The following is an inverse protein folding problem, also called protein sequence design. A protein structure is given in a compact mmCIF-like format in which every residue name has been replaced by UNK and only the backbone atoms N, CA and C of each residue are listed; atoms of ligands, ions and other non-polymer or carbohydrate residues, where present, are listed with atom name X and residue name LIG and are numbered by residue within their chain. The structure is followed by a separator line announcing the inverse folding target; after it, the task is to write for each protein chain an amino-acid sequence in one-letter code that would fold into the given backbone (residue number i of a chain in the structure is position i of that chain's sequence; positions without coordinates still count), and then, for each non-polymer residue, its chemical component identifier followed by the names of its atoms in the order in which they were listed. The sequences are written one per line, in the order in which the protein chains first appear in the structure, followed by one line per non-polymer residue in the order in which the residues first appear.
data_IF_583259930301
#
_entry.id   IF_583259930301
#
_cell.length_a   1.000
_cell.length_b   1.000
_cell.length_c   1.000
_cell.angle_alpha   90.00
_cell.angle_beta   90.00
_cell.angle_gamma   90.00
#
_symmetry.space_group_name_H-M   'P 1'
#
loop_
_entity.id
_entity.type
_entity.pdbx_description
1 polymer ?
#
# COMPACT_ATOMS: atom_id res chain seq x y z
N UNK A 1 -7.18 -7.19 19.71
CA UNK A 1 -6.67 -5.87 20.18
C UNK A 1 -6.62 -4.72 19.09
N UNK A 2 -7.40 -4.29 19.28
CA UNK A 2 -7.47 -2.83 18.81
C UNK A 2 -6.23 -1.77 19.23
N UNK A 3 -5.10 -1.76 18.48
CA UNK A 3 -3.90 -0.92 18.83
C UNK A 3 -4.54 0.58 18.43
N UNK A 4 -4.52 1.00 19.46
CA UNK A 4 -4.84 2.55 19.75
C UNK A 4 -3.73 3.41 19.11
N UNK A 5 -2.91 3.67 18.40
CA UNK A 5 -2.01 4.33 17.87
C UNK A 5 -2.46 4.06 16.15
N UNK A 6 -3.47 2.99 15.77
CA UNK A 6 -3.33 3.00 14.35
C UNK A 6 -5.01 3.86 14.12
N UNK A 7 -4.71 4.89 13.17
CA UNK A 7 -5.91 5.48 12.60
C UNK A 7 -6.05 5.08 10.77
N UNK A 8 -7.27 4.89 10.65
CA UNK A 8 -7.56 4.55 9.01
C UNK A 8 -7.22 5.67 8.37
N UNK A 9 -6.50 5.24 7.17
CA UNK A 9 -6.27 6.68 6.22
C UNK A 9 -7.19 6.82 5.51
N UNK A 10 -8.43 5.99 5.44
CA UNK A 10 -9.93 6.95 4.98
C UNK A 10 -10.13 7.94 5.72
N UNK A 11 -10.52 8.99 5.71
CA UNK A 11 -10.66 10.26 6.27
C UNK A 11 -9.85 10.85 6.97
N UNK A 12 -8.27 10.76 6.42
CA UNK A 12 -7.25 11.64 7.48
C UNK A 12 -6.80 12.61 6.75
N UNK A 13 -7.03 13.64 7.53
CA UNK A 13 -7.34 15.14 6.37
C UNK A 13 -6.06 15.34 6.15
N UNK A 14 -4.93 14.90 6.92
CA UNK A 14 -3.40 15.44 7.07
C UNK A 14 -2.50 14.46 6.95
N UNK A 15 -2.35 13.54 6.01
CA UNK A 15 -1.39 12.40 5.49
C UNK A 15 -0.22 13.31 6.09
N UNK A 16 0.97 12.97 7.05
CA UNK A 16 2.11 13.28 7.13
C UNK A 16 3.18 12.77 5.68
N UNK A 17 3.42 13.68 4.94
CA UNK A 17 4.62 13.30 3.93
C UNK A 17 5.73 11.97 4.21
N UNK A 18 5.59 11.22 3.33
CA UNK A 18 6.46 10.01 3.18
C UNK A 18 7.90 9.75 2.06
N UNK A 19 7.97 11.11 1.78
CA UNK A 19 8.43 11.65 0.30
C UNK A 19 10.17 11.53 1.31
N UNK A 20 11.27 11.10 0.59
CA UNK A 20 12.90 10.36 1.21
C UNK A 20 12.68 9.65 2.81
N UNK A 21 11.38 9.23 2.86
CA UNK A 21 11.14 7.89 3.52
C UNK A 21 12.01 6.97 3.38
N UNK A 22 12.75 6.05 4.32
CA UNK A 22 12.82 4.59 4.10
C UNK A 22 12.12 3.86 4.29
N UNK A 23 11.88 2.90 3.57
CA UNK A 23 10.86 1.75 3.89
C UNK A 23 12.09 0.54 4.35
N UNK A 24 11.91 0.14 6.00
CA UNK A 24 13.29 -0.34 6.79
C UNK A 24 12.47 -1.92 7.46
N UNK A 25 11.28 -1.96 7.20
CA UNK A 25 10.73 -3.48 7.38
C UNK A 25 9.66 -3.79 6.80
N UNK A 26 9.63 -5.20 6.36
CA UNK A 26 8.11 -5.14 5.65
C UNK A 26 7.80 -6.94 6.87
N UNK A 27 6.36 -7.05 7.47
CA UNK A 27 6.49 -7.62 7.98
C UNK A 27 4.75 -8.59 7.51
N UNK A 28 4.87 -10.08 6.75
CA UNK A 28 3.87 -10.38 6.07
C UNK A 28 3.74 -11.29 7.47
N UNK A 29 2.14 -11.94 7.63
CA UNK A 29 1.53 -12.54 8.14
C UNK A 29 0.17 -12.87 7.51
N UNK A 30 0.28 -14.14 6.77
CA UNK A 30 -0.84 -14.71 5.59
C UNK A 30 -1.85 -15.55 6.81
N UNK A 31 -1.96 -15.60 8.31
CA UNK A 31 -2.35 -16.34 9.23
C UNK A 31 -3.73 -15.22 9.30
N UNK A 32 -3.53 -13.75 9.43
CA UNK A 32 -4.28 -12.90 9.68
C UNK A 32 -4.83 -12.13 8.39
N UNK A 33 -4.04 -12.48 7.34
CA UNK A 33 -4.64 -11.69 6.11
C UNK A 33 -3.60 -10.33 6.49
N UNK A 34 -2.64 -9.62 6.70
CA UNK A 34 -2.25 -8.76 7.06
C UNK A 34 -0.84 -8.21 6.72
N UNK A 35 -0.29 -7.64 6.20
CA UNK A 35 1.08 -6.88 5.84
C UNK A 35 1.33 -5.96 6.37
N UNK A 36 2.85 -5.38 7.04
CA UNK A 36 2.60 -4.61 7.93
C UNK A 36 4.42 -4.03 7.20
N UNK A 37 3.86 -2.46 7.16
CA UNK A 37 5.53 -1.82 5.93
C UNK A 37 5.62 -0.42 6.99
N UNK A 38 7.31 -0.81 7.69
CA UNK A 38 7.53 0.40 8.48
C UNK A 38 8.59 1.31 8.03
N UNK A 39 8.56 2.66 7.93
CA UNK A 39 9.00 3.46 7.15
C UNK A 39 10.20 4.13 8.89
N UNK A 40 11.12 4.80 8.43
CA UNK A 40 12.43 5.87 9.03
C UNK A 40 11.94 7.06 8.20
N UNK A 41 10.98 8.29 8.75
CA UNK A 41 10.60 9.36 8.13
C UNK A 41 12.25 10.40 8.30
N UNK A 42 12.56 11.21 7.21
CA UNK A 42 13.52 12.55 7.60
C UNK A 42 13.03 13.37 8.61
N UNK A 43 12.32 13.24 9.71
CA UNK A 43 12.19 13.70 10.37
C UNK A 43 12.50 13.18 11.78
N UNK A 44 12.82 11.87 11.64
CA UNK A 44 13.47 11.15 12.96
C UNK A 44 11.94 10.51 13.38
N UNK A 45 11.10 10.65 12.70
CA UNK A 45 9.56 9.76 13.01
C UNK A 45 10.29 8.31 12.66
N UNK A 46 8.97 7.86 12.62
CA UNK A 46 8.65 6.62 12.61
C UNK A 46 7.38 6.36 12.03
N UNK A 47 6.86 5.72 10.83
CA UNK A 47 5.35 5.23 9.92
C UNK A 47 5.31 3.92 10.44
N UNK A 48 4.28 3.46 10.82
CA UNK A 48 3.89 1.73 10.30
C UNK A 48 2.42 2.20 9.78
N UNK A 49 2.40 1.78 8.33
CA UNK A 49 1.54 1.05 7.46
C UNK A 49 1.05 -0.13 7.86
N UNK A 50 -0.31 -0.36 8.30
CA UNK A 50 -0.73 -2.43 8.69
C UNK A 50 -1.67 -1.92 7.60
N UNK A 51 -2.05 -2.85 6.75
CA UNK A 51 -2.63 -3.61 5.96
C UNK A 51 -3.51 -4.80 6.45
N UNK A 52 -5.09 -4.92 6.13
CA UNK A 52 -5.97 -6.32 6.94
C UNK A 52 -6.91 -6.13 5.61
N UNK A 53 -6.94 -7.43 5.72
CA UNK A 53 -7.78 -8.23 4.25
C UNK A 53 -6.93 -8.14 3.38
N UNK A 54 -5.67 -8.16 3.27
CA UNK A 54 -4.90 -8.34 2.41
C UNK A 54 -4.91 -9.47 1.16
N UNK A 55 -5.66 -8.70 0.02
CA UNK A 55 -6.41 -9.39 -1.11
C UNK A 55 -5.15 -10.12 -2.38
N UNK A 56 -4.62 -9.30 -1.94
CA UNK A 56 -3.21 -8.94 -3.03
C UNK A 56 -2.18 -8.53 -2.80
N UNK A 57 -0.83 -8.90 -2.77
CA UNK A 57 0.33 -7.62 -3.13
C UNK A 57 1.56 -8.35 -3.65
N UNK A 58 2.19 -7.24 -4.08
CA UNK A 58 3.75 -7.68 -4.56
C UNK A 58 4.92 -6.71 -4.22
N UNK A 59 5.76 -6.80 -3.94
CA UNK A 59 7.02 -6.43 -3.33
C UNK A 59 8.35 -6.97 -3.98
N UNK A 60 8.76 -5.93 -4.76
CA UNK A 60 10.42 -6.14 -5.94
C UNK A 60 11.26 -5.09 -5.29
N UNK A 61 12.24 -5.84 -5.22
CA UNK A 61 13.81 -4.86 -5.36
C UNK A 61 14.23 -4.30 -4.13
N UNK A 62 13.19 -4.73 -2.79
CA UNK A 62 13.62 -4.53 -1.41
C UNK A 62 15.58 -4.74 -1.20
N UNK A 63 16.10 -3.64 -0.75
CA UNK A 63 17.80 -3.60 -1.02
C UNK A 63 18.20 -2.90 0.26
N UNK A 64 19.19 -2.41 0.58
CA UNK A 64 19.99 -2.42 0.80
C UNK A 64 19.33 -0.07 1.52
N UNK A 65 19.40 -0.03 0.29
CA UNK A 65 18.11 1.60 0.44
C UNK A 65 16.56 1.27 -0.01
N UNK A 66 15.66 1.74 0.42
CA UNK A 66 14.23 1.26 -0.05
C UNK A 66 13.85 3.17 0.02
N UNK A 67 13.99 3.53 -0.43
CA UNK A 67 14.03 5.22 -0.30
C UNK A 67 12.55 5.97 -1.24
N UNK A 68 11.35 6.07 -0.61
CA UNK A 68 10.20 6.18 -1.12
C UNK A 68 10.09 7.55 -1.81
N UNK A 69 9.58 7.87 -3.00
CA UNK A 69 9.50 9.11 -3.80
C UNK A 69 8.00 9.33 -3.30
N UNK A 70 7.09 8.52 -3.72
CA UNK A 70 5.98 8.88 -3.60
C UNK A 70 4.81 7.67 -2.89
N UNK A 71 3.86 7.76 -2.20
CA UNK A 71 2.96 7.07 -1.66
C UNK A 71 1.65 7.09 -2.07
N UNK A 72 0.77 6.49 -2.94
CA UNK A 72 0.08 6.74 -3.51
C UNK A 72 -1.60 6.01 -2.82
N UNK A 73 -2.64 6.27 -2.27
CA UNK A 73 -3.47 6.02 -1.55
C UNK A 73 -4.61 5.98 -1.83
N UNK A 74 -5.63 4.90 -2.45
CA UNK A 74 -6.87 5.06 -2.69
C UNK A 74 -8.12 6.09 -2.36
N UNK A 75 -7.75 6.32 -0.70
CA UNK A 75 -8.08 7.66 -0.42
C UNK A 75 -8.12 8.61 -0.39
N UNK A 76 -6.87 9.17 -0.49
CA UNK A 76 -5.90 10.30 -1.27
C UNK A 76 -5.82 10.45 -2.32
N UNK A 77 -5.44 9.85 -3.77
CA UNK A 77 -5.53 9.75 -4.59
C UNK A 77 -6.40 9.22 -5.80
N UNK A 78 -6.82 9.88 -6.04
CA UNK A 78 -7.62 9.41 -7.47
C UNK A 78 -7.56 8.59 -8.12
N UNK A 79 -6.42 7.56 -8.31
CA UNK A 79 -7.03 6.66 -9.23
C UNK A 79 -7.80 6.69 -10.53
N UNK A 80 -6.92 6.78 -11.76
CA UNK A 80 -7.94 6.45 -13.29
C UNK A 80 -7.99 5.22 -13.18
N UNK A 81 -8.62 4.42 -13.75
CA UNK A 81 -9.48 2.83 -14.40
C UNK A 81 -8.09 2.47 -14.83
N UNK A 82 -7.55 3.32 -15.67
CA UNK A 82 -6.21 2.66 -16.46
C UNK A 82 -4.82 2.64 -15.25
N UNK A 83 -4.86 3.58 -14.65
CA UNK A 83 -3.59 2.88 -13.10
C UNK A 83 -4.07 1.88 -12.77
N UNK A 84 -5.19 2.20 -12.03
CA UNK A 84 -5.93 0.94 -11.26
C UNK A 84 -5.41 -0.89 -12.31
N UNK A 85 -6.10 -0.96 -13.39
CA UNK A 85 -5.87 -2.11 -14.37
C UNK A 85 -4.23 -1.93 -14.35
N UNK A 86 -2.99 -1.41 -14.92
CA UNK A 86 -2.07 -1.71 -14.19
C UNK A 86 -1.57 -1.97 -13.45
N UNK A 87 -1.65 -1.57 -11.89
CA UNK A 87 -1.10 -2.09 -10.78
C UNK A 87 -2.01 -3.32 -10.54
N UNK A 88 -2.89 -3.87 -10.77
CA UNK A 88 -3.64 -5.04 -10.47
C UNK A 88 -3.01 -6.10 -11.56
N UNK A 89 -2.50 -5.62 -12.52
CA UNK A 89 -1.88 -6.26 -13.95
C UNK A 89 -0.64 -6.37 -13.02
N UNK A 90 0.15 -5.44 -12.99
CA UNK A 90 1.64 -5.85 -12.16
C UNK A 90 1.76 -6.02 -10.83
N UNK A 91 0.82 -5.79 -9.84
CA UNK A 91 0.77 -7.22 -8.76
C UNK A 91 0.67 -8.93 -8.90
N UNK A 92 -0.02 -8.81 -10.08
CA UNK A 92 -0.54 -10.57 -10.31
C UNK A 92 0.44 -10.93 -11.53
N UNK A 93 0.59 -10.78 -12.29
CA UNK A 93 2.12 -10.94 -12.45
C UNK A 93 2.85 -11.29 -11.98
N UNK A 94 3.56 -12.71 -12.75
CA UNK A 94 5.38 -13.23 -12.54
C UNK A 94 5.88 -13.22 -13.48
N UNK A 95 7.36 -13.31 -13.42
CA UNK A 95 8.56 -13.27 -14.10
C UNK A 95 8.16 -14.61 -15.62
N UNK A 96 7.57 -15.30 -15.27
CA UNK A 96 7.13 -16.21 -16.30
C UNK A 96 5.73 -16.44 -16.85
N UNK A 97 5.32 -14.97 -16.39
CA UNK A 97 3.04 -15.31 -16.49
C UNK A 97 2.84 -13.70 -16.76
N UNK A 98 2.72 -13.51 -17.97
CA UNK A 98 1.60 -11.93 -17.80
C UNK A 98 0.52 -12.41 -17.55
N UNK A 99 0.02 -11.59 -16.10
CA UNK A 99 -1.44 -11.63 -15.50
C UNK A 99 -2.22 -11.53 -16.78
N UNK A 100 -3.10 -11.97 -17.08
CA UNK A 100 -4.59 -12.01 -18.00
C UNK A 100 -4.75 -10.99 -18.10
N UNK A 101 -5.69 -10.33 -19.03
CA UNK A 101 -6.07 -9.00 -19.25
C UNK A 101 -6.94 -8.55 -18.08
N UNK A 102 -7.05 -7.75 -17.09
CA UNK A 102 -8.51 -8.01 -16.09
C UNK A 102 -9.82 -7.42 -17.27
N UNK A 103 -10.61 -7.89 -16.72
CA UNK A 103 -11.94 -8.00 -17.49
C UNK A 103 -12.54 -6.62 -16.78
N UNK A 104 -12.69 -5.65 -17.91
CA UNK A 104 -13.34 -4.60 -17.41
C UNK A 104 -14.65 -4.48 -16.49
N UNK A 105 -15.48 -5.77 -15.82
CA UNK A 105 -16.41 -5.63 -15.27
C UNK A 105 -15.83 -5.63 -14.00
N UNK A 106 -14.63 -6.63 -13.92
CA UNK A 106 -13.84 -6.71 -12.37
C UNK A 106 -13.17 -4.99 -12.27
N UNK A 107 -12.24 -4.26 -13.11
CA UNK A 107 -11.78 -3.30 -12.84
C UNK A 107 -13.07 -2.28 -12.34
N UNK A 108 -14.27 -2.41 -12.77
CA UNK A 108 -15.29 -1.17 -12.63
C UNK A 108 -15.75 -1.88 -10.86
N UNK A 109 -15.90 -3.13 -10.53
CA UNK A 109 -16.14 -2.94 -9.55
C UNK A 109 -14.63 -2.92 -8.51
N UNK A 110 -13.68 -2.98 -8.66
CA UNK A 110 -12.64 -2.62 -7.90
C UNK A 110 -12.72 -0.65 -7.46
N UNK A 111 -12.72 -0.05 -8.80
CA UNK A 111 -13.51 1.11 -8.33
C UNK A 111 -14.55 1.63 -7.71
N UNK A 112 -15.48 1.07 -7.59
CA UNK A 112 -16.94 1.20 -6.78
C UNK A 112 -16.31 0.55 -5.22
N UNK A 113 -15.50 -0.46 -5.01
CA UNK A 113 -15.10 -0.71 -4.07
C UNK A 113 -14.55 0.57 -2.96
N UNK A 114 -13.56 1.20 -4.06
CA UNK A 114 -12.50 2.05 -3.42
C UNK A 114 -13.78 3.33 -3.44
N UNK A 115 -14.07 3.82 -4.25
CA UNK A 115 -14.96 4.83 -3.95
C UNK A 115 -16.00 4.99 -2.95
N UNK A 116 -16.74 3.48 -2.50
CA UNK A 116 -17.11 3.26 -1.22
C UNK A 116 -16.47 2.63 0.39
N UNK A 117 -15.12 2.54 0.20
CA UNK A 117 -14.55 3.20 1.25
C UNK A 117 -14.42 0.93 1.60
N UNK A 118 -14.99 0.28 0.88
CA UNK A 118 -14.31 -1.06 0.80
C UNK A 118 -13.60 -1.80 0.68
N UNK A 119 -12.73 -1.15 -0.33
CA UNK A 119 -11.37 -1.65 -0.10
C UNK A 119 -10.26 -0.45 -0.27
N UNK A 120 -9.12 -1.00 -0.54
CA UNK A 120 -8.19 0.53 -0.39
C UNK A 120 -6.98 -0.45 -1.29
N UNK A 121 -6.20 0.58 -2.41
CA UNK A 121 -4.75 0.53 -3.23
C UNK A 121 -4.08 1.35 -1.93
N UNK A 122 -2.85 0.89 -2.47
CA UNK A 122 -1.24 1.73 -1.58
C UNK A 122 -0.23 1.12 -2.68
N UNK A 123 0.02 2.04 -2.96
CA UNK A 123 1.43 1.49 -4.07
C UNK A 123 2.42 2.81 -2.84
N UNK A 124 3.72 1.95 -3.13
CA UNK A 124 4.64 2.79 -3.19
C UNK A 124 5.40 2.58 -4.20
N UNK A 125 5.77 3.79 -4.60
CA UNK A 125 6.95 4.58 -6.15
C UNK A 125 8.07 4.35 -5.24
N UNK A 126 9.26 4.00 -5.84
CA UNK A 126 10.57 4.24 -5.20
C UNK A 126 11.24 5.54 -5.52
N UNK A 127 11.54 6.13 -5.29
CA UNK A 127 12.90 6.85 -5.82
C UNK A 127 14.26 5.89 -5.69
N UNK A 128 14.49 4.95 -5.09
CA UNK A 128 15.59 3.78 -4.91
C UNK A 128 14.85 2.77 -4.12
N UNK A 129 15.03 1.29 -5.30
CA UNK A 129 15.06 0.26 -3.96
C UNK A 129 13.50 -0.62 -4.20
N UNK A 130 12.78 -1.09 -3.24
CA UNK A 130 11.37 -1.45 -2.82
C UNK A 130 10.47 -0.45 -3.63
N UNK A 131 9.83 -1.11 -4.61
CA UNK A 131 8.28 -1.08 -5.50
C UNK A 131 7.68 -1.91 -4.41
N UNK A 132 6.51 -0.83 -4.02
CA UNK A 132 5.32 -2.12 -3.45
C UNK A 132 3.75 -1.86 -4.08
N UNK A 133 3.09 -2.66 -4.36
CA UNK A 133 1.67 -2.30 -3.94
C UNK A 133 1.10 -3.48 -3.25
N UNK A 134 -0.13 -2.65 -2.99
CA UNK A 134 -1.00 -3.28 -1.90
C UNK A 134 -2.20 -3.26 -1.91
N UNK A 135 -3.45 -4.57 -2.38
CA UNK A 135 -4.59 -4.48 -2.59
C UNK A 135 -5.68 -5.00 -1.44
N UNK A 136 -5.87 -4.41 -0.74
CA UNK A 136 -6.65 -4.78 0.95
C UNK A 136 -7.78 -4.23 1.57
N UNK A 137 -8.20 -4.89 1.96
CA UNK A 137 -9.87 -4.14 2.48
C UNK A 137 -9.32 -2.80 3.60
N UNK A 138 -8.65 -2.53 4.54
CA UNK A 138 -8.41 -1.53 4.99
C UNK A 138 -6.82 -0.93 5.10
N UNK A 139 -6.64 0.05 5.24
CA UNK A 139 -5.05 0.53 5.86
C UNK A 139 -5.10 1.10 6.90
N UNK A 140 -4.29 0.87 7.98
CA UNK A 140 -4.10 1.81 9.22
C UNK A 140 -2.69 2.63 8.92
N UNK A 141 -2.49 3.64 9.90
CA UNK A 141 -1.09 4.33 10.45
C UNK A 141 -0.89 4.47 11.28
N UNK A 142 0.09 4.21 12.09
CA UNK A 142 0.44 4.77 13.10
C UNK A 142 1.64 5.25 12.59
N UNK A 143 1.86 6.63 13.58
CA UNK A 143 2.96 7.32 13.62
C UNK A 143 4.48 6.97 15.01
N UNK A 144 3.93 6.18 15.65
CA UNK A 144 4.23 6.10 17.24
C UNK A 144 5.34 4.95 16.78
N UNK A 145 6.71 5.10 17.36
CA UNK A 145 7.88 4.61 17.00
C UNK A 145 7.44 3.10 17.67
N UNK A 146 6.84 2.77 19.05
CA UNK A 146 6.42 1.67 19.68
C UNK A 146 5.99 0.51 18.98
N UNK A 147 5.22 0.52 18.20
CA UNK A 147 4.33 0.17 17.27
C UNK A 147 5.00 -1.13 16.22
#
# INVERSE_FOLDING_TARGET
MENANHRNVIGFENMPTFHDAELVMIEHRPTDQELWLRFSRIDGGVGTFRFTGVISQRVIDFAEQNVVSRLLISAAYPFSAAEIGQWLKWMNSREDFEAASFDESLLNRYLADFDADRKALFVLEPSCGAEVAVLCEAIWLSLDPDV
#
